data_IF_427345348064
#
_entry.id   IF_427345348064
#
_cell.length_a   1.000
_cell.length_b   1.000
_cell.length_c   1.000
_cell.angle_alpha   90.00
_cell.angle_beta   90.00
_cell.angle_gamma   90.00
#
_symmetry.space_group_name_H-M   'P 1'
#
loop_
_entity.id
_entity.type
_entity.pdbx_description
1 polymer ?
#
# COMPACT_ATOMS: atom_id res chain seq x y z
N UNK A 1 -23.55 8.36 16.44
CA UNK A 1 -23.03 8.92 15.10
C UNK A 1 -21.82 8.02 15.38
N UNK A 2 -21.77 7.16 14.28
CA UNK A 2 -20.06 6.98 14.52
C UNK A 2 -19.21 7.57 13.74
N UNK A 3 -18.18 8.07 13.86
CA UNK A 3 -17.15 8.57 13.98
C UNK A 3 -16.34 8.29 12.49
N UNK A 4 -16.62 9.39 11.40
CA UNK A 4 -15.66 8.73 9.35
C UNK A 4 -14.46 8.61 10.36
N UNK A 5 -13.72 7.72 9.04
CA UNK A 5 -12.68 7.15 9.70
C UNK A 5 -11.51 8.64 9.42
N UNK A 6 -10.92 8.98 10.51
CA UNK A 6 -9.23 10.31 10.19
C UNK A 6 -8.92 9.96 9.15
N UNK A 7 -8.23 8.72 9.66
CA UNK A 7 -6.65 8.65 8.93
C UNK A 7 -6.78 7.03 8.09
N UNK A 8 -6.89 7.27 6.74
CA UNK A 8 -7.39 6.03 5.76
C UNK A 8 -5.14 5.64 5.41
N UNK A 9 -4.74 4.69 5.52
CA UNK A 9 -3.79 4.41 5.08
C UNK A 9 -3.94 3.61 3.80
N UNK A 10 -3.16 3.14 2.38
CA UNK A 10 -3.64 2.70 1.46
C UNK A 10 -2.27 1.90 1.26
N UNK A 11 -1.91 1.04 0.73
CA UNK A 11 -0.67 0.56 0.14
C UNK A 11 -0.71 0.20 -1.00
N UNK A 12 0.43 0.83 -1.61
CA UNK A 12 0.36 0.84 -3.06
C UNK A 12 1.82 0.33 -3.62
N UNK A 13 1.66 -0.12 -4.65
CA UNK A 13 2.64 -0.85 -5.31
C UNK A 13 2.68 -0.54 -6.79
N UNK A 14 1.92 -0.03 -7.24
CA UNK A 14 1.40 0.18 -8.79
C UNK A 14 0.79 -0.73 -9.19
N UNK A 15 0.50 -1.59 -8.83
CA UNK A 15 -0.16 -2.98 -9.67
C UNK A 15 -1.65 -2.40 -9.98
N UNK A 16 -2.23 -3.15 -10.74
CA UNK A 16 -3.96 -3.12 -11.19
C UNK A 16 -4.54 -3.36 -10.30
N UNK A 17 -4.27 -4.39 -8.88
CA UNK A 17 -5.03 -4.46 -7.53
C UNK A 17 -4.58 -2.87 -6.77
N UNK A 18 -3.30 -2.28 -6.77
CA UNK A 18 -3.23 -1.54 -5.79
C UNK A 18 -4.10 -0.64 -6.15
N UNK A 19 -4.10 -0.11 -7.29
CA UNK A 19 -4.68 1.01 -8.03
C UNK A 19 -6.55 0.49 -7.64
N UNK A 20 -6.65 -0.06 -7.60
CA UNK A 20 -8.38 -0.48 -7.73
C UNK A 20 -8.58 -0.27 -5.71
N UNK A 21 -7.70 -0.38 -4.87
CA UNK A 21 -7.25 0.30 -3.52
C UNK A 21 -7.26 1.72 -3.48
N UNK A 22 -6.48 1.68 -4.10
CA UNK A 22 -6.10 3.54 -4.09
C UNK A 22 -7.39 4.42 -4.64
N UNK A 23 -7.95 3.88 -5.58
CA UNK A 23 -9.33 4.37 -6.20
C UNK A 23 -10.83 4.39 -5.04
N UNK A 24 -10.66 3.25 -4.29
CA UNK A 24 -11.46 3.64 -2.78
C UNK A 24 -11.17 4.28 -1.91
N UNK A 25 -9.84 4.35 -1.50
CA UNK A 25 -9.45 5.30 -0.59
C UNK A 25 -9.49 6.48 -1.08
N UNK A 26 -9.14 6.92 -2.32
CA UNK A 26 -9.20 8.59 -2.67
C UNK A 26 -10.89 8.63 -1.97
N UNK A 27 -12.03 8.03 -3.25
CA UNK A 27 -13.23 8.37 -2.68
C UNK A 27 -13.73 8.45 -1.48
N UNK A 28 -13.44 7.66 -0.49
CA UNK A 28 -13.65 7.72 0.88
C UNK A 28 -12.84 8.23 1.49
N UNK A 29 -11.78 9.16 1.14
CA UNK A 29 -10.94 10.30 1.82
C UNK A 29 -11.81 11.62 1.86
N UNK A 30 -11.94 11.84 0.31
CA UNK A 30 -12.68 12.52 -0.25
C UNK A 30 -14.11 12.98 0.44
N UNK A 31 -14.70 12.06 0.45
CA UNK A 31 -16.21 11.51 1.23
C UNK A 31 -16.10 12.39 2.63
N UNK A 32 -14.96 11.64 3.53
CA UNK A 32 -15.23 11.95 4.95
C UNK A 32 -14.12 13.09 5.42
N UNK A 33 -13.39 13.53 4.29
CA UNK A 33 -12.47 14.62 4.32
C UNK A 33 -11.31 13.97 5.59
N UNK A 34 -10.95 12.73 4.94
CA UNK A 34 -9.83 12.22 6.18
C UNK A 34 -8.75 12.71 5.45
N UNK A 35 -7.52 12.48 6.52
CA UNK A 35 -6.38 12.26 5.76
C UNK A 35 -5.86 10.48 4.81
N UNK A 36 -5.21 10.98 4.21
CA UNK A 36 -4.91 9.75 3.45
C UNK A 36 -3.59 9.93 3.13
N UNK A 37 -3.07 8.66 3.50
CA UNK A 37 -1.62 8.47 3.50
C UNK A 37 -1.46 7.29 2.31
N UNK A 38 -0.54 7.37 1.62
CA UNK A 38 -0.31 6.26 0.55
C UNK A 38 1.32 6.17 0.35
N UNK A 39 1.14 4.98 1.13
CA UNK A 39 2.43 4.16 1.34
C UNK A 39 2.72 2.91 0.44
N UNK A 40 4.16 3.26 -0.28
CA UNK A 40 4.60 2.20 -0.92
C UNK A 40 5.92 2.07 0.07
N UNK A 41 6.03 0.27 -0.22
CA UNK A 41 7.06 -0.32 0.28
C UNK A 41 7.97 -1.12 -0.48
N UNK A 42 9.27 -0.48 0.15
CA UNK A 42 10.28 -1.60 -1.00
C UNK A 42 10.93 -2.43 -0.55
N UNK A 43 10.84 -3.25 -0.93
CA UNK A 43 11.78 -4.83 -0.33
C UNK A 43 13.09 -5.08 -1.05
N UNK A 44 14.08 -4.69 -0.83
CA UNK A 44 15.90 -5.31 -1.90
C UNK A 44 15.69 -6.44 -1.78
N UNK A 45 16.09 -7.05 -2.96
CA UNK A 45 16.07 -8.30 -3.26
C UNK A 45 17.04 -9.23 -1.97
N UNK A 46 16.27 -10.20 -1.74
CA UNK A 46 17.12 -11.12 -0.76
C UNK A 46 18.11 -12.22 -1.78
N UNK A 47 19.60 -11.63 -1.93
CA UNK A 47 20.70 -12.00 -2.48
C UNK A 47 21.64 -12.79 -1.69
N UNK A 48 21.29 -12.30 -0.26
CA UNK A 48 22.05 -12.48 0.82
C UNK A 48 22.27 -13.95 0.72
N UNK A 49 20.89 -14.83 1.21
CA UNK A 49 20.12 -16.49 1.02
C UNK A 49 21.14 -16.70 0.55
N UNK A 50 21.42 -17.06 -0.26
CA UNK A 50 22.10 -17.75 -1.64
C UNK A 50 23.91 -17.62 -1.31
N UNK A 51 24.02 -17.41 -0.54
CA UNK A 51 25.67 -17.59 -0.01
C UNK A 51 26.54 -16.77 -1.06
N UNK A 52 25.78 -16.92 -1.95
CA UNK A 52 27.11 -16.11 -3.26
C UNK A 52 27.25 -14.11 -3.00
N UNK A 53 28.13 -14.59 -2.30
CA UNK A 53 28.73 -13.08 -2.05
C UNK A 53 29.00 -12.35 -3.06
N UNK A 54 28.46 -12.00 -4.14
CA UNK A 54 28.82 -11.04 -5.60
C UNK A 54 28.48 -9.78 -4.65
N UNK A 55 29.12 -8.68 -4.91
CA UNK A 55 29.19 -7.13 -4.51
C UNK A 55 28.23 -6.69 -5.51
N UNK A 56 26.58 -6.94 -5.56
CA UNK A 56 25.96 -6.70 -6.25
C UNK A 56 25.41 -4.97 -5.29
N UNK A 57 25.52 -4.09 -5.94
CA UNK A 57 25.20 -2.74 -5.26
C UNK A 57 23.68 -3.01 -5.25
N UNK A 58 23.05 -2.34 -4.05
CA UNK A 58 21.74 -2.34 -3.32
C UNK A 58 21.00 -2.43 -4.80
N UNK A 59 19.81 -3.01 -4.96
CA UNK A 59 18.97 -2.68 -5.69
C UNK A 59 18.46 -0.96 -6.11
N UNK A 60 19.04 -0.68 -6.92
CA UNK A 60 19.51 0.51 -6.74
C UNK A 60 18.75 1.73 -6.99
N UNK A 61 19.06 2.97 -6.82
CA UNK A 61 18.34 4.28 -7.15
C UNK A 61 17.58 4.32 -7.96
N UNK A 62 17.83 3.26 -9.13
CA UNK A 62 16.92 3.13 -10.57
C UNK A 62 15.21 3.14 -9.90
N UNK A 63 15.34 1.55 -9.03
CA UNK A 63 14.27 0.75 -8.50
C UNK A 63 13.29 2.13 -7.45
N UNK A 64 13.95 2.40 -7.10
CA UNK A 64 13.39 3.56 -5.74
C UNK A 64 12.98 4.74 -6.57
N UNK A 65 13.62 5.24 -7.36
CA UNK A 65 13.15 6.24 -8.11
C UNK A 65 11.65 5.99 -8.98
N UNK A 66 11.95 5.13 -9.66
CA UNK A 66 10.73 4.19 -10.04
C UNK A 66 9.35 4.27 -9.14
N UNK A 67 9.78 3.63 -8.49
CA UNK A 67 8.83 3.37 -7.17
C UNK A 67 8.53 4.98 -6.42
N UNK A 68 9.20 5.71 -6.32
CA UNK A 68 8.87 7.32 -6.19
C UNK A 68 8.17 8.64 -6.78
N UNK A 69 8.49 8.21 -8.18
CA UNK A 69 7.99 8.73 -9.19
C UNK A 69 6.13 8.32 -8.78
N UNK A 70 5.69 6.62 -8.94
CA UNK A 70 4.79 5.89 -9.06
C UNK A 70 3.97 6.62 -7.91
N UNK A 71 4.47 6.58 -6.72
CA UNK A 71 4.01 6.91 -5.33
C UNK A 71 3.55 8.50 -5.44
N UNK A 72 4.53 9.35 -6.28
CA UNK A 72 4.03 11.11 -6.48
C UNK A 72 3.35 11.06 -7.86
N UNK A 73 2.74 10.47 -8.13
CA UNK A 73 1.78 10.25 -9.49
C UNK A 73 0.45 10.08 -8.76
N UNK A 74 0.58 9.01 -7.88
CA UNK A 74 -0.70 8.13 -7.06
C UNK A 74 -0.98 9.92 -5.89
N UNK A 75 0.11 10.46 -4.97
CA UNK A 75 -0.46 11.33 -4.60
C UNK A 75 -1.03 12.82 -5.61
N UNK A 76 -0.32 12.95 -6.75
CA UNK A 76 -1.08 14.18 -7.48
C UNK A 76 -2.36 13.37 -7.52
N UNK A 77 -2.68 12.15 -8.11
CA UNK A 77 -3.85 11.76 -8.50
C UNK A 77 -5.41 12.23 -7.38
N UNK A 78 -4.83 11.91 -6.34
CA UNK A 78 -5.71 12.04 -4.83
C UNK A 78 -5.99 13.22 -4.66
N UNK A 79 -5.02 14.21 -4.96
CA UNK A 79 -4.83 15.95 -5.11
C UNK A 79 -6.11 16.07 -6.06
N UNK A 80 -6.11 15.63 -7.20
CA UNK A 80 -6.55 16.11 -8.03
C UNK A 80 -8.36 15.64 -8.03
N UNK A 81 -7.88 14.58 -7.88
CA UNK A 81 -9.75 13.63 -7.18
C UNK A 81 -10.39 14.63 -6.19
N UNK A 82 -10.01 15.41 -5.26
CA UNK A 82 -10.33 16.29 -4.50
C UNK A 82 -10.06 15.86 -3.02
N UNK A 83 -9.07 15.26 -2.70
CA UNK A 83 -8.65 14.92 -1.17
C UNK A 83 -7.35 16.08 -0.73
N UNK A 84 -7.90 16.32 0.63
CA UNK A 84 -7.62 18.02 0.57
C UNK A 84 -6.05 18.02 1.30
N UNK A 85 -6.25 16.96 2.30
CA UNK A 85 -4.78 16.18 2.93
C UNK A 85 -4.25 14.49 2.63
N UNK A 86 -3.41 14.94 1.67
CA UNK A 86 -2.61 13.59 1.42
C UNK A 86 -1.27 13.50 1.08
N UNK A 87 -0.80 12.48 1.78
CA UNK A 87 0.45 12.47 1.94
C UNK A 87 1.21 11.11 1.19
N UNK A 88 2.44 11.08 0.75
CA UNK A 88 2.85 9.77 0.43
C UNK A 88 4.38 9.34 0.99
N UNK A 89 4.39 8.54 1.47
CA UNK A 89 5.56 7.61 2.40
C UNK A 89 6.06 6.28 1.63
N UNK A 90 7.60 6.42 1.17
CA UNK A 90 8.33 5.23 0.74
C UNK A 90 9.19 4.90 1.71
N UNK A 91 9.20 3.68 2.11
CA UNK A 91 9.67 2.77 3.88
C UNK A 91 10.18 1.72 2.70
N UNK A 92 11.58 0.99 2.98
CA UNK A 92 12.18 0.28 2.74
C UNK A 92 12.12 -0.83 3.90
N UNK A 93 11.30 -1.81 3.66
CA UNK A 93 11.26 -2.61 4.96
C UNK A 93 10.77 -3.86 3.88
N UNK A 94 10.04 -5.07 5.05
CA UNK A 94 8.99 -5.94 5.07
C UNK A 94 7.52 -5.56 4.47
N UNK A 95 7.00 -5.37 3.25
CA UNK A 95 5.84 -5.07 3.32
C UNK A 95 4.65 -5.35 4.21
N UNK A 96 4.28 -6.23 5.00
CA UNK A 96 3.38 -6.85 5.85
C UNK A 96 3.80 -5.64 7.39
N UNK A 97 4.86 -6.13 7.86
CA UNK A 97 5.43 -5.15 8.60
C UNK A 97 5.47 -4.39 8.81
N UNK A 98 5.98 -2.84 7.77
CA UNK A 98 5.69 -1.75 7.29
C UNK A 98 4.47 -1.41 7.71
N UNK A 99 3.20 -1.99 7.11
CA UNK A 99 2.23 -1.33 6.65
C UNK A 99 1.37 -1.23 8.20
N UNK A 100 1.83 -2.20 8.47
CA UNK A 100 1.24 -2.83 10.53
C UNK A 100 1.83 -1.82 11.21
N UNK A 101 2.93 -1.90 11.25
CA UNK A 101 3.80 -0.42 12.37
C UNK A 101 3.82 0.78 11.40
N UNK A 102 3.22 1.27 10.40
CA UNK A 102 2.93 2.66 10.31
C UNK A 102 1.56 2.83 10.40
N UNK A 103 0.97 1.64 9.98
CA UNK A 103 -0.51 2.14 10.73
C UNK A 103 -0.77 2.14 12.36
N UNK A 104 -0.02 1.60 13.23
CA UNK A 104 0.07 2.18 14.80
C UNK A 104 0.63 2.98 15.15
N UNK A 105 2.02 3.75 14.37
CA UNK A 105 2.70 4.65 14.86
C UNK A 105 2.13 5.82 14.50
N UNK A 106 1.17 5.98 13.29
CA UNK A 106 0.39 7.28 12.70
C UNK A 106 -0.68 7.30 13.39
N UNK A 107 -1.22 6.60 13.53
CA UNK A 107 -2.49 5.93 13.92
C UNK A 107 -3.72 6.56 12.80
N UNK A 108 -3.35 5.30 11.85
CA UNK A 108 -4.25 5.42 11.01
C UNK A 108 -5.32 4.17 11.54
N UNK A 109 -6.46 4.81 11.54
CA UNK A 109 -7.81 3.66 11.53
C UNK A 109 -8.79 3.21 10.52
N UNK A 110 -8.02 3.06 9.34
CA UNK A 110 -8.40 2.26 8.46
C UNK A 110 -7.21 1.96 7.40
N UNK A 111 -6.95 0.70 7.22
CA UNK A 111 -5.88 0.05 6.17
C UNK A 111 -6.41 -0.07 4.86
N UNK A 112 -6.29 0.61 3.78
CA UNK A 112 -6.98 -0.06 2.33
C UNK A 112 -5.67 -0.69 1.64
N UNK A 113 -6.39 -1.97 1.31
CA UNK A 113 -5.16 -2.51 0.12
C UNK A 113 -6.19 -3.75 -0.46
N UNK A 114 -5.10 -3.95 -1.95
CA UNK A 114 -6.02 -5.15 -2.91
C UNK A 114 -5.71 -6.64 -2.49
N UNK A 115 -6.67 -7.17 -2.78
CA UNK A 115 -6.27 -9.06 -2.27
C UNK A 115 -5.29 -9.46 -2.59
N UNK A 116 -4.19 -8.87 -3.85
CA UNK A 116 -3.17 -9.38 -4.09
C UNK A 116 -2.48 -8.55 -4.77
N UNK A 117 -0.90 -8.35 -4.59
CA UNK A 117 0.47 -7.56 -5.52
C UNK A 117 0.79 -8.40 -6.90
N UNK A 118 1.58 -7.76 -7.20
CA UNK A 118 2.19 -7.74 -8.40
C UNK A 118 2.70 -9.66 -9.02
N UNK A 119 3.08 -10.43 -8.13
CA UNK A 119 3.04 -11.71 -8.09
C UNK A 119 1.92 -12.36 -7.89
N UNK A 120 0.93 -12.54 -8.06
CA UNK A 120 -0.48 -13.50 -7.63
C UNK A 120 -1.04 -13.77 -8.60
N UNK A 121 -0.95 -15.46 -8.78
CA UNK A 121 -1.51 -16.44 -9.70
C UNK A 121 -2.68 -16.85 -9.48
N UNK A 122 -3.67 -16.47 -8.41
CA UNK A 122 -4.60 -17.03 -7.85
C UNK A 122 -6.21 -15.98 -7.25
N UNK A 123 -6.70 -16.00 -8.32
CA UNK A 123 -7.68 -15.48 -8.01
C UNK A 123 -8.74 -15.23 -6.30
N UNK A 124 -8.67 -16.65 -6.14
CA UNK A 124 -9.32 -17.33 -4.82
C UNK A 124 -8.89 -17.06 -3.72
N UNK A 125 -7.19 -17.02 -3.75
CA UNK A 125 -6.38 -16.84 -2.58
C UNK A 125 -5.82 -14.95 -2.29
N UNK A 126 -5.85 -14.79 -1.14
CA UNK A 126 -5.02 -13.85 -0.53
C UNK A 126 -3.69 -13.62 -0.66
N UNK A 127 -3.47 -12.65 -1.26
CA UNK A 127 -1.79 -12.67 -1.02
C UNK A 127 -1.16 -12.75 0.16
N UNK A 128 0.03 -13.25 -0.20
CA UNK A 128 0.76 -12.94 1.78
C UNK A 128 0.68 -11.24 2.36
N UNK A 129 0.98 -10.55 1.59
CA UNK A 129 0.89 -9.17 2.65
C UNK A 129 -0.52 -8.95 3.09
N UNK A 130 -1.51 -9.30 2.28
CA UNK A 130 -3.14 -9.03 3.09
C UNK A 130 -3.66 -10.11 3.50
N UNK A 131 -2.94 -11.07 4.06
CA UNK A 131 -3.36 -12.26 4.68
C UNK A 131 -2.32 -11.81 5.91
N UNK A 132 -1.49 -11.50 5.93
CA UNK A 132 -0.48 -11.06 7.09
C UNK A 132 -0.80 -9.81 7.47
N UNK A 133 -1.71 -8.83 7.06
CA UNK A 133 -2.22 -8.02 7.82
C UNK A 133 -3.35 -7.68 8.20
N UNK A 134 -4.18 -8.63 7.07
CA UNK A 134 -5.87 -8.99 7.88
C UNK A 134 -5.67 -10.33 9.39
N UNK A 135 -4.59 -10.83 9.46
CA UNK A 135 -4.17 -11.39 10.81
C UNK A 135 -3.73 -10.31 11.77
N UNK A 136 -2.85 -9.72 11.52
CA UNK A 136 -2.38 -9.11 12.46
C UNK A 136 -2.55 -7.50 12.60
N UNK A 137 -3.74 -7.04 12.10
CA UNK A 137 -4.20 -5.62 12.46
C UNK A 137 -4.85 -5.20 13.44
N UNK A 138 -4.74 -4.55 13.93
CA UNK A 138 -5.47 -3.97 15.41
C UNK A 138 -5.94 -2.63 14.82
N UNK A 139 -6.26 -2.60 13.67
CA UNK A 139 -7.60 -1.16 12.39
C UNK A 139 -8.40 -2.16 11.71
N UNK A 140 -9.50 -1.46 11.59
CA UNK A 140 -10.27 -2.03 10.16
C UNK A 140 -9.42 -2.06 9.09
N UNK A 141 -9.42 -3.08 8.32
CA UNK A 141 -8.85 -3.32 6.87
C UNK A 141 -9.82 -3.48 5.88
N UNK A 142 -9.95 -2.93 4.87
CA UNK A 142 -10.78 -3.20 3.65
C UNK A 142 -10.02 -3.72 2.51
N UNK A 143 -10.41 -4.73 2.37
CA UNK A 143 -9.12 -5.50 1.41
C UNK A 143 -10.17 -5.53 -0.27
N UNK A 144 -9.54 -4.54 -1.47
CA UNK A 144 -10.26 -4.79 -2.57
C UNK A 144 -10.29 -5.66 -3.65
N UNK A 145 -10.86 -6.51 -4.02
CA UNK A 145 -11.15 -7.39 -4.97
C UNK A 145 -11.47 -7.26 -6.24
N UNK A 146 -10.77 -8.14 -7.36
CA UNK A 146 -11.03 -7.08 -8.68
C UNK A 146 -12.64 -7.80 -8.59
N UNK A 147 -13.46 -7.14 -9.59
CA UNK A 147 -14.41 -7.22 -10.38
C UNK A 147 -14.82 -9.00 -10.72
N UNK A 148 -15.89 -9.56 -10.23
CA UNK A 148 -16.03 -11.18 -10.81
C UNK A 148 -16.20 -10.95 -12.37
N UNK A 149 -15.65 -11.80 -13.29
CA UNK A 149 -16.15 -11.94 -14.43
C UNK A 149 -17.18 -12.58 -14.51
N UNK A 150 -18.51 -11.49 -15.06
CA UNK A 150 -19.97 -11.76 -15.02
C UNK A 150 -20.10 -12.70 -16.04
#
# INVERSE_FOLDING_TARGET
MSEPFRHILVAYDGSSQARMALDRAIDMARTASSLLTILTVYQPPILWSTGLAVPMEPPGEVEKEALDKVLREAVQTAKERGVSDVRGELLQDHPAEAILHFADVEHADLVVMGSRGQSATSRLLLGSVSDAVLHHARVAVLVVRPPVPG
#
